data_IF_683756969584
#
_entry.id   IF_683756969584
#
_cell.length_a   1.000
_cell.length_b   1.000
_cell.length_c   1.000
_cell.angle_alpha   90.00
_cell.angle_beta   90.00
_cell.angle_gamma   90.00
#
_symmetry.space_group_name_H-M   'P 1'
#
loop_
_entity.id
_entity.type
_entity.pdbx_description
1 polymer ?
#
# COMPACT_ATOMS: atom_id res chain seq x y z
N UNK A 1 1.30 -1.30 4.11
CA UNK A 1 0.44 -1.33 5.60
C UNK A 1 1.54 -1.62 6.10
N UNK A 2 2.61 -2.69 6.45
CA UNK A 2 3.56 -2.91 7.41
C UNK A 2 4.69 -2.49 7.86
N UNK A 3 5.04 -1.51 6.49
CA UNK A 3 5.95 -0.38 6.61
C UNK A 3 5.42 1.46 7.51
N UNK A 4 4.01 1.36 7.21
CA UNK A 4 3.13 2.51 7.46
C UNK A 4 2.86 1.81 9.33
N UNK A 5 2.91 0.46 9.54
CA UNK A 5 2.86 0.15 11.02
C UNK A 5 4.21 0.28 11.96
N UNK A 6 4.94 0.42 11.21
CA UNK A 6 6.20 0.47 12.34
C UNK A 6 6.80 2.17 12.56
N UNK A 7 6.08 3.29 11.22
CA UNK A 7 6.73 4.70 11.31
C UNK A 7 5.21 5.58 12.14
N UNK A 8 4.55 4.66 12.30
CA UNK A 8 3.51 5.37 13.24
C UNK A 8 2.54 4.56 14.06
N UNK A 9 1.57 4.85 15.19
CA UNK A 9 0.70 4.33 16.18
C UNK A 9 -0.24 4.24 14.86
N UNK A 10 -0.88 4.90 14.37
CA UNK A 10 -2.24 4.39 13.21
C UNK A 10 -1.54 4.89 12.02
N UNK A 11 -2.30 4.52 11.22
CA UNK A 11 -2.08 4.96 9.54
C UNK A 11 -3.25 4.71 8.61
N UNK A 12 -3.59 5.46 7.67
CA UNK A 12 -4.88 5.64 6.84
C UNK A 12 -4.17 5.49 5.58
N UNK A 13 -5.10 5.10 4.28
CA UNK A 13 -5.25 4.56 3.47
C UNK A 13 -5.67 5.61 2.72
N UNK A 14 -5.38 6.49 1.45
CA UNK A 14 -6.05 6.81 0.74
C UNK A 14 -6.37 6.04 -0.62
N UNK A 15 -7.48 6.07 -1.44
CA UNK A 15 -7.65 5.33 -2.37
C UNK A 15 -8.58 5.84 -3.56
N UNK A 16 -8.63 5.19 -4.79
CA UNK A 16 -9.16 5.96 -5.74
C UNK A 16 -10.85 5.87 -5.96
N UNK A 17 -11.27 4.96 -5.51
CA UNK A 17 -13.14 5.06 -5.33
C UNK A 17 -13.53 4.71 -3.68
N UNK A 18 -14.80 4.98 -3.15
CA UNK A 18 -15.10 4.61 -2.10
C UNK A 18 -15.40 2.81 -2.10
N UNK A 19 -15.87 2.35 -3.81
CA UNK A 19 -16.33 0.93 -3.36
C UNK A 19 -14.72 -0.28 -3.49
N UNK A 20 -13.81 0.79 -3.39
CA UNK A 20 -12.33 -0.14 -3.13
C UNK A 20 -11.83 -0.33 -1.02
N UNK A 21 -12.92 0.41 -0.30
CA UNK A 21 -12.95 0.59 0.92
C UNK A 21 -12.81 -0.80 1.18
N UNK A 22 -14.14 -1.65 1.52
CA UNK A 22 -14.17 -3.00 2.41
C UNK A 22 -13.02 -3.60 1.70
N UNK A 23 -12.48 -3.84 0.30
CA UNK A 23 -11.13 -4.48 0.24
C UNK A 23 -10.03 -4.45 1.19
N UNK A 24 -9.60 -2.86 1.47
CA UNK A 24 -8.55 -2.53 2.20
C UNK A 24 -8.85 -2.63 3.37
N UNK A 25 -9.70 -2.08 4.33
CA UNK A 25 -10.31 -3.02 5.36
C UNK A 25 -10.07 -4.25 5.50
N UNK A 26 -10.41 -5.14 5.19
CA UNK A 26 -10.51 -6.72 4.86
C UNK A 26 -8.95 -6.79 4.81
N UNK A 27 -7.66 -6.55 4.21
CA UNK A 27 -6.42 -6.57 3.80
C UNK A 27 -6.32 -6.12 5.29
N UNK A 28 -6.30 -4.86 5.69
CA UNK A 28 -5.41 -5.20 7.01
C UNK A 28 -6.04 -5.91 8.04
N UNK A 29 -7.44 -6.49 8.24
CA UNK A 29 -7.51 -7.33 8.90
C UNK A 29 -6.74 -8.87 8.61
N UNK A 30 -6.58 -9.38 7.27
CA UNK A 30 -6.07 -10.37 7.23
C UNK A 30 -4.23 -10.21 7.41
N UNK A 31 -4.01 -9.06 7.22
CA UNK A 31 -2.41 -8.95 7.86
C UNK A 31 -2.47 -8.47 9.79
N UNK A 32 -3.41 -8.63 10.47
CA UNK A 32 -3.36 -8.56 11.14
C UNK A 32 -2.73 -6.85 12.02
N UNK A 33 -3.56 -5.90 11.23
CA UNK A 33 -3.03 -4.46 11.30
C UNK A 33 -4.39 -3.47 11.26
N UNK A 34 -5.61 -4.66 11.72
CA UNK A 34 -7.12 -4.16 11.72
C UNK A 34 -7.18 -2.54 13.05
N UNK A 35 -6.35 -2.72 14.25
CA UNK A 35 -6.50 -1.60 15.22
C UNK A 35 -5.36 -0.86 14.89
N UNK A 36 -4.30 -0.77 14.15
CA UNK A 36 -3.69 0.52 13.31
C UNK A 36 -4.14 1.03 12.17
N UNK A 37 -5.34 0.94 11.57
CA UNK A 37 -5.66 1.22 10.83
C UNK A 37 -6.43 2.28 11.24
N UNK A 38 -6.03 3.70 10.77
CA UNK A 38 -7.11 4.80 10.85
C UNK A 38 -8.52 5.08 10.57
N UNK A 39 -7.85 4.53 8.65
CA UNK A 39 -9.17 4.73 7.95
C UNK A 39 -8.79 4.17 6.71
N UNK A 40 -10.09 4.31 5.94
CA UNK A 40 -9.74 3.88 4.74
C UNK A 40 -10.43 5.24 3.83
N UNK A 41 -9.60 6.18 3.25
CA UNK A 41 -10.72 6.91 2.65
C UNK A 41 -10.32 7.25 0.80
N UNK A 42 -11.42 8.30 0.46
CA UNK A 42 -11.10 7.77 -1.14
C UNK A 42 -11.18 9.23 -1.24
N UNK A 43 -10.34 9.33 -2.70
CA UNK A 43 -10.49 10.97 -4.02
C UNK A 43 -11.54 10.75 -4.22
N UNK A 44 -12.56 9.52 -4.59
CA UNK A 44 -13.76 9.30 -5.72
C UNK A 44 -13.25 9.70 -7.06
N UNK A 45 -11.88 9.76 -7.86
CA UNK A 45 -11.39 10.18 -8.76
C UNK A 45 -11.41 9.01 -9.69
N UNK A 46 -11.68 8.38 -10.87
CA UNK A 46 -11.44 7.30 -11.31
C UNK A 46 -9.89 6.90 -11.77
N UNK A 47 -9.46 5.70 -12.07
CA UNK A 47 -8.47 5.58 -12.22
C UNK A 47 -7.77 5.66 -13.60
N UNK A 48 -8.70 5.75 -14.61
CA UNK A 48 -8.29 6.33 -15.71
C UNK A 48 -8.42 7.52 -15.83
N UNK A 49 -8.15 8.33 -15.04
CA UNK A 49 -8.38 9.91 -15.06
C UNK A 49 -7.26 10.35 -13.95
N UNK A 50 -6.47 9.49 -13.67
CA UNK A 50 -5.77 9.91 -12.73
C UNK A 50 -4.06 10.76 -13.30
N UNK A 51 -3.85 9.97 -14.23
CA UNK A 51 -3.05 11.09 -14.81
C UNK A 51 -3.31 11.93 -16.21
N UNK A 52 -5.07 12.68 -16.26
CA UNK A 52 -5.07 13.62 -16.99
C UNK A 52 -4.98 15.11 -16.23
N UNK A 53 -4.98 14.93 -15.00
CA UNK A 53 -5.09 15.90 -13.92
C UNK A 53 -4.22 15.56 -12.74
N UNK A 54 -2.62 15.03 -12.92
CA UNK A 54 -1.82 15.37 -11.53
C UNK A 54 -1.65 16.24 -10.58
N UNK A 55 -2.10 17.17 -11.02
CA UNK A 55 -2.13 18.95 -9.58
C UNK A 55 -3.42 18.61 -8.86
N UNK A 56 -4.39 18.62 -10.05
CA UNK A 56 -5.92 18.27 -9.54
C UNK A 56 -6.08 16.55 -8.42
N UNK A 57 -5.19 16.19 -9.04
CA UNK A 57 -5.21 14.03 -8.27
C UNK A 57 -4.39 14.58 -6.41
N UNK A 58 -2.91 15.20 -6.99
CA UNK A 58 -2.25 16.16 -5.66
C UNK A 58 -2.89 16.75 -4.35
N UNK A 59 -4.22 17.46 -4.96
CA UNK A 59 -5.13 18.53 -4.47
C UNK A 59 -6.00 17.48 -3.51
N UNK A 60 -6.26 16.98 -4.41
CA UNK A 60 -7.92 15.84 -3.60
C UNK A 60 -6.84 15.19 -2.59
N UNK A 61 -5.71 14.35 -2.74
CA UNK A 61 -5.10 13.66 -2.07
C UNK A 61 -4.73 14.27 -0.60
N UNK A 62 -3.92 15.72 -0.65
CA UNK A 62 -3.84 16.19 0.20
C UNK A 62 -4.80 16.62 1.20
N UNK A 63 -6.05 17.14 0.24
CA UNK A 63 -7.24 17.34 1.43
C UNK A 63 -7.79 15.65 2.00
N UNK A 64 -8.21 14.82 1.77
CA UNK A 64 -8.27 13.15 2.32
C UNK A 64 -7.36 12.92 3.22
N UNK A 65 -5.83 13.60 3.03
CA UNK A 65 -5.39 13.05 3.57
C UNK A 65 -5.17 14.19 5.48
N UNK A 66 -5.74 15.46 5.13
CA UNK A 66 -5.81 16.03 6.38
C UNK A 66 -6.94 15.41 6.89
N UNK A 67 -7.50 14.86 6.22
CA UNK A 67 -9.33 14.46 7.15
C UNK A 67 -9.16 13.06 7.62
N UNK A 68 -7.80 12.31 7.21
CA UNK A 68 -7.32 11.08 7.77
C UNK A 68 -6.71 11.82 8.88
N UNK A 69 -5.77 12.23 9.19
CA UNK A 69 -5.06 13.22 10.42
C UNK A 69 -6.11 13.17 11.08
N UNK A 70 -7.10 14.91 10.86
CA UNK A 70 -7.45 15.29 11.74
C UNK A 70 -9.09 14.55 12.37
N UNK A 71 -9.40 13.50 11.41
CA UNK A 71 -11.09 13.49 12.31
C UNK A 71 -10.55 11.53 12.61
N UNK A 72 -9.79 11.30 11.90
CA UNK A 72 -9.21 9.59 11.92
C UNK A 72 -8.52 9.30 12.86
N UNK A 73 -7.38 10.25 13.22
CA UNK A 73 -6.09 9.92 14.08
C UNK A 73 -4.82 9.20 12.92
N UNK A 74 -4.90 9.74 12.13
CA UNK A 74 -3.75 9.44 11.28
C UNK A 74 -2.37 9.91 11.62
N UNK A 75 -1.30 8.94 11.81
CA UNK A 75 -0.04 9.43 11.73
C UNK A 75 0.75 9.07 10.63
N UNK A 76 -0.02 8.64 9.79
CA UNK A 76 1.38 7.80 8.18
C UNK A 76 0.28 7.85 7.02
N UNK A 77 0.30 8.60 6.19
CA UNK A 77 -0.56 8.48 4.81
C UNK A 77 0.08 7.19 4.08
N UNK A 78 -0.84 6.55 3.17
CA UNK A 78 -0.22 5.84 2.20
C UNK A 78 -1.30 5.44 1.05
N UNK A 79 -0.77 5.42 0.15
CA UNK A 79 -1.44 5.22 -0.94
C UNK A 79 -2.17 4.16 -1.50
N UNK A 80 -3.78 3.65 -2.25
CA UNK A 80 -4.42 2.71 -2.35
C UNK A 80 -4.05 1.93 -3.61
N UNK A 81 -3.90 2.63 -4.90
CA UNK A 81 -3.93 2.07 -6.05
C UNK A 81 -2.66 3.02 -6.17
N UNK A 82 -1.47 1.88 -7.55
CA UNK A 82 -0.54 2.20 -8.12
C UNK A 82 -0.52 3.28 -8.88
N UNK A 83 -1.92 3.51 -9.40
CA UNK A 83 -1.64 4.88 -10.56
C UNK A 83 -2.03 5.93 -9.90
N UNK A 84 -1.57 6.29 -7.71
CA UNK A 84 -0.79 7.01 -7.55
C UNK A 84 0.28 7.26 -7.44
N UNK A 85 1.42 6.80 -7.81
CA UNK A 85 2.65 6.32 -8.14
C UNK A 85 3.54 7.86 -8.22
N UNK A 86 4.46 8.38 -7.61
CA UNK A 86 4.80 9.71 -7.71
C UNK A 86 4.28 11.21 -6.99
N UNK A 87 2.98 10.71 -6.44
CA UNK A 87 2.27 11.66 -5.99
C UNK A 87 2.85 11.98 -4.17
N UNK A 88 3.74 11.13 -3.89
CA UNK A 88 3.82 10.84 -2.21
C UNK A 88 4.90 12.52 -2.23
N UNK A 89 5.61 13.01 -2.90
CA UNK A 89 6.43 13.80 -2.53
C UNK A 89 5.26 15.43 -3.01
N UNK A 90 4.65 15.60 -3.78
CA UNK A 90 3.69 16.88 -3.78
C UNK A 90 2.61 16.69 -2.63
N UNK A 91 2.39 15.12 -2.63
CA UNK A 91 1.04 15.30 -1.27
C UNK A 91 1.94 16.06 0.23
N UNK A 92 2.95 15.54 0.39
CA UNK A 92 3.76 15.42 1.53
C UNK A 92 4.51 17.28 1.60
N UNK A 93 4.93 18.00 0.12
CA UNK A 93 5.03 19.59 0.38
C UNK A 93 3.62 20.09 0.67
N UNK A 94 2.35 19.76 0.26
CA UNK A 94 1.03 19.49 0.51
C UNK A 94 0.67 19.85 1.67
N UNK A 95 0.76 18.85 2.98
CA UNK A 95 0.76 18.79 3.80
C UNK A 95 1.65 20.03 4.89
N UNK A 96 3.15 19.45 4.35
CA UNK A 96 3.68 20.57 5.46
C UNK A 96 3.14 22.32 5.06
N UNK A 97 2.83 23.03 3.87
CA UNK A 97 2.20 23.99 3.38
C UNK A 97 0.79 23.86 4.51
N UNK A 98 0.53 22.81 4.64
CA UNK A 98 -1.24 23.03 5.56
C UNK A 98 -0.81 22.98 6.99
N UNK A 99 0.18 22.73 7.43
CA UNK A 99 0.57 22.83 8.69
C UNK A 99 0.87 21.41 9.58
N UNK A 100 0.69 19.96 8.89
CA UNK A 100 1.08 18.61 8.80
C UNK A 100 2.34 18.34 9.08
N UNK A 101 3.68 18.93 9.04
CA UNK A 101 4.89 18.45 8.81
C UNK A 101 5.18 17.55 9.96
N UNK A 102 5.88 16.51 9.49
CA UNK A 102 6.32 15.44 9.51
C UNK A 102 5.13 13.95 10.21
N UNK A 103 4.49 14.29 9.13
CA UNK A 103 3.44 12.94 8.65
C UNK A 103 3.94 12.52 7.75
N UNK A 104 4.90 10.90 7.35
CA UNK A 104 4.76 10.28 6.24
C UNK A 104 3.84 10.37 5.31
N UNK A 105 4.40 10.22 3.93
CA UNK A 105 3.23 10.15 3.30
C UNK A 105 4.14 8.77 2.11
N UNK A 106 3.46 7.68 2.11
CA UNK A 106 4.22 6.43 1.68
C UNK A 106 3.27 5.86 0.50
N UNK A 107 4.85 6.18 -1.05
CA UNK A 107 4.10 5.23 -1.89
C UNK A 107 4.40 3.87 -1.82
N UNK A 108 3.33 3.03 -1.84
CA UNK A 108 3.61 2.00 -1.79
C UNK A 108 4.22 0.95 -2.40
N UNK A 109 4.36 1.50 -4.04
CA UNK A 109 5.31 0.86 -4.92
C UNK A 109 6.82 0.86 -4.91
N UNK A 110 7.35 2.00 -4.58
CA UNK A 110 9.14 1.95 -4.27
C UNK A 110 9.23 1.24 -3.20
N UNK A 111 8.32 1.40 -2.14
CA UNK A 111 8.65 1.02 -0.67
C UNK A 111 8.45 -0.57 -0.50
N UNK A 112 7.58 -1.13 -1.85
CA UNK A 112 7.80 -3.07 -1.60
C UNK A 112 8.94 -3.15 -2.39
N UNK A 113 8.90 -2.16 -3.65
CA UNK A 113 10.47 -2.68 -4.22
C UNK A 113 11.66 -3.01 -2.80
N UNK A 114 11.99 -1.68 -2.44
CA UNK A 114 13.34 -1.57 -1.45
C UNK A 114 13.36 -2.74 -0.37
N UNK A 115 11.86 -2.77 0.29
CA UNK A 115 11.11 -4.13 1.19
C UNK A 115 12.11 -5.64 0.44
N UNK A 116 11.70 -5.89 -0.74
CA UNK A 116 11.91 -7.18 -1.36
C UNK A 116 13.60 -6.76 -1.35
N UNK A 117 13.76 -5.62 -1.77
CA UNK A 117 15.62 -5.65 -1.83
C UNK A 117 16.32 -6.03 0.08
N UNK A 118 15.45 -5.84 0.41
CA UNK A 118 16.13 -5.95 2.09
C UNK A 118 15.98 -7.29 2.41
N UNK A 119 14.80 -8.01 1.89
CA UNK A 119 14.95 -9.76 2.20
C UNK A 119 15.51 -9.98 1.52
N UNK A 120 15.94 -9.73 0.16
CA UNK A 120 17.30 -10.64 -0.66
C UNK A 120 18.12 -10.26 0.27
N UNK A 121 18.97 -9.12 0.24
CA UNK A 121 19.82 -8.54 0.67
C UNK A 121 20.32 -9.86 2.50
N UNK A 122 19.69 -9.64 3.14
CA UNK A 122 19.17 -10.75 4.43
C UNK A 122 19.25 -12.13 4.38
N UNK A 123 18.94 -12.35 2.75
CA UNK A 123 18.92 -13.75 2.67
C UNK A 123 17.59 -14.35 2.87
N UNK A 124 16.13 -13.43 3.45
CA UNK A 124 15.05 -14.04 4.00
C UNK A 124 14.03 -14.24 2.36
N UNK A 125 13.27 -15.28 3.24
CA UNK A 125 12.09 -15.71 2.03
C UNK A 125 11.12 -16.05 2.98
N UNK A 126 10.39 -16.20 2.27
CA UNK A 126 8.65 -16.99 2.80
C UNK A 126 8.66 -18.33 3.55
N UNK A 127 8.44 -18.63 4.60
CA UNK A 127 8.47 -19.54 5.15
C UNK A 127 7.64 -21.17 4.66
N UNK A 128 8.60 -22.05 4.16
CA UNK A 128 7.49 -23.06 3.12
C UNK A 128 7.05 -23.97 4.16
N UNK A 129 6.54 -23.69 5.80
CA UNK A 129 5.75 -24.57 6.50
C UNK A 129 4.48 -23.40 6.42
N UNK A 130 4.52 -22.70 6.02
CA UNK A 130 3.69 -21.88 5.89
C UNK A 130 2.38 -22.06 4.57
N UNK A 131 3.74 -21.42 3.29
CA UNK A 131 3.71 -20.95 2.16
C UNK A 131 4.08 -22.04 1.05
N UNK A 132 3.74 -23.58 1.54
CA UNK A 132 4.29 -24.71 0.62
C UNK A 132 4.35 -24.55 -1.13
N UNK A 133 5.18 -24.88 -1.69
CA UNK A 133 4.83 -25.28 -3.03
C UNK A 133 3.45 -25.94 -2.94
N UNK A 134 3.15 -25.83 -4.36
CA UNK A 134 1.24 -26.42 -4.88
C UNK A 134 2.04 -27.38 -5.06
N UNK A 135 1.49 -29.08 -4.57
CA UNK A 135 1.77 -30.71 -5.03
C UNK A 135 1.40 -30.20 -7.12
N UNK A 136 2.55 -31.42 -8.09
CA UNK A 136 2.82 -31.19 -9.31
C UNK A 136 1.12 -31.67 -9.39
N UNK A 137 0.42 -30.71 -10.37
CA UNK A 137 -0.99 -31.70 -11.36
C UNK A 137 -1.07 -30.68 -12.32
N UNK A 138 -1.84 -31.22 -13.60
CA UNK A 138 -2.15 -30.62 -14.18
C UNK A 138 -3.42 -29.59 -14.03
N UNK A 139 -2.93 -28.24 -14.20
CA UNK A 139 -3.85 -27.26 -14.29
C UNK A 139 -4.72 -26.90 -15.67
N UNK A 140 -5.68 -27.39 -15.81
CA UNK A 140 -6.65 -26.86 -16.98
C UNK A 140 -6.87 -25.17 -16.96
N UNK A 141 -6.94 -25.18 -18.05
CA UNK A 141 -6.83 -23.86 -19.19
C UNK A 141 -5.53 -22.76 -18.36
N UNK A 142 -4.44 -23.58 -17.92
CA UNK A 142 -3.48 -22.65 -18.00
C UNK A 142 -1.79 -23.40 -18.58
N UNK A 143 -1.49 -22.85 -19.63
CA UNK A 143 -0.05 -23.16 -19.78
C UNK A 143 0.75 -22.37 -18.83
N UNK A 144 0.95 -23.33 -17.93
CA UNK A 144 2.24 -23.36 -17.08
C UNK A 144 3.41 -23.52 -17.41
N UNK A 145 4.55 -23.38 -16.81
CA UNK A 145 5.86 -24.02 -17.32
C UNK A 145 6.26 -24.76 -16.14
N UNK A 146 6.45 -26.01 -16.28
CA UNK A 146 7.36 -27.16 -15.85
C UNK A 146 7.71 -26.49 -14.54
N UNK A 147 7.10 -26.41 -13.32
CA UNK A 147 7.72 -26.51 -12.06
C UNK A 147 9.49 -26.82 -11.49
N UNK A 148 9.94 -26.53 -11.93
CA UNK A 148 11.51 -27.18 -11.88
C UNK A 148 11.29 -26.71 -9.91
N UNK A 149 11.87 -27.77 -9.12
CA UNK A 149 12.24 -28.16 -7.90
C UNK A 149 13.13 -26.61 -7.28
N UNK A 150 12.85 -25.30 -7.57
CA UNK A 150 14.03 -24.61 -6.81
C UNK A 150 14.04 -25.29 -5.47
N UNK A 151 15.38 -25.35 -5.41
CA UNK A 151 16.00 -25.59 -3.91
C UNK A 151 15.75 -24.51 -3.22
N UNK A 152 14.93 -23.50 -1.97
CA UNK A 152 15.43 -22.72 -1.52
C UNK A 152 16.64 -23.11 -0.74
N UNK A 153 17.75 -22.08 -0.95
CA UNK A 153 18.99 -22.92 0.03
C UNK A 153 18.29 -23.33 1.74
N UNK A 154 19.09 -23.55 2.75
CA UNK A 154 18.82 -23.96 3.88
C UNK A 154 18.95 -22.58 4.53
#
# INVERSE_FOLDING_TARGET
MHIASILGHRFSIITVLSSCIPMMENQAKIYGLADKLASVRSVDIPVLELEQDTPRLVQALVDESIEAIEKDGAHVIIFGCTGMLGCALGVQEGLVRRGYAGVPVIDPVPAAIKLAEALVDLGLSQSKRTYQSPPPKRIVGYDLPERERVAVPA
#
